data_IF_866577664486
#
_entry.id   IF_866577664486
#
_cell.length_a   1.000
_cell.length_b   1.000
_cell.length_c   1.000
_cell.angle_alpha   90.00
_cell.angle_beta   90.00
_cell.angle_gamma   90.00
#
_symmetry.space_group_name_H-M   'P 1'
#
loop_
_entity.id
_entity.type
_entity.pdbx_description
1 polymer ?
#
# COMPACT_ATOMS: atom_id res chain seq x y z
N UNK A 1 -5.51 -1.66 12.15
CA UNK A 1 -4.08 -0.69 11.59
C UNK A 1 -3.34 -2.01 11.01
N UNK A 2 -2.73 -2.69 11.21
CA UNK A 2 -1.84 -3.92 10.29
C UNK A 2 -2.88 -4.62 9.57
N UNK A 3 -3.87 -5.30 9.91
CA UNK A 3 -5.02 -5.95 8.95
C UNK A 3 -5.39 -5.12 7.95
N UNK A 4 -5.63 -3.63 7.83
CA UNK A 4 -6.28 -2.65 6.96
C UNK A 4 -4.66 -2.64 5.85
N UNK A 5 -3.53 -2.27 6.33
CA UNK A 5 -2.45 -2.34 6.08
C UNK A 5 -1.93 -3.45 4.84
N UNK A 6 -2.35 -4.37 5.84
CA UNK A 6 -1.51 -5.97 4.72
C UNK A 6 -3.20 -6.08 3.76
N UNK A 7 -4.35 -5.89 4.06
CA UNK A 7 -5.56 -6.10 3.05
C UNK A 7 -5.24 -5.32 1.81
N UNK A 8 -4.96 -3.87 2.32
CA UNK A 8 -4.69 -2.70 0.93
C UNK A 8 -3.39 -2.96 0.59
N UNK A 9 -2.28 -3.62 0.87
CA UNK A 9 -1.19 -3.74 0.36
C UNK A 9 -1.81 -4.93 -0.81
N UNK A 10 -1.66 -5.82 -0.04
CA UNK A 10 -2.28 -7.44 -0.91
C UNK A 10 -2.89 -6.86 -1.87
N UNK A 11 -4.26 -6.43 -2.05
CA UNK A 11 -5.35 -5.85 -3.04
C UNK A 11 -4.82 -4.96 -4.06
N UNK A 12 -3.71 -4.12 -3.43
CA UNK A 12 -3.35 -3.60 -4.75
C UNK A 12 -2.21 -3.72 -5.66
N UNK A 13 -1.56 -5.01 -4.77
CA UNK A 13 -0.40 -5.85 -5.20
C UNK A 13 -1.13 -6.31 -6.53
N UNK A 14 -2.36 -7.64 -6.07
CA UNK A 14 -3.19 -7.76 -7.37
C UNK A 14 -3.91 -7.28 -8.50
N UNK A 15 -4.38 -5.77 -8.04
CA UNK A 15 -4.97 -5.19 -8.52
C UNK A 15 -3.63 -4.25 -10.06
N UNK A 16 -2.81 -4.39 -9.01
CA UNK A 16 -1.37 -3.65 -10.24
C UNK A 16 -1.67 -2.36 -9.69
N UNK A 17 -2.46 -1.37 -9.18
CA UNK A 17 -2.83 -0.09 -8.74
C UNK A 17 -3.19 0.19 -7.37
N UNK A 18 -2.51 1.25 -7.24
CA UNK A 18 -2.46 1.52 -5.72
C UNK A 18 -3.94 2.15 -5.37
N UNK A 19 -4.53 2.80 -5.97
CA UNK A 19 -5.93 3.43 -5.71
C UNK A 19 -6.79 2.35 -5.96
N UNK A 20 -6.71 1.79 -6.87
CA UNK A 20 -7.69 0.41 -7.31
C UNK A 20 -7.38 -0.68 -5.60
N UNK A 21 -6.86 -1.13 -5.24
CA UNK A 21 -6.59 -1.73 -4.73
C UNK A 21 -7.18 -1.30 -3.60
N UNK A 22 -6.51 -0.11 -2.89
CA UNK A 22 -7.39 0.66 -1.65
C UNK A 22 -8.96 0.97 -1.70
N UNK A 23 -9.31 1.22 -2.94
CA UNK A 23 -10.94 1.32 -3.26
C UNK A 23 -11.69 0.03 -3.10
N UNK A 24 -10.95 -1.30 -3.36
CA UNK A 24 -11.62 -2.30 -3.10
C UNK A 24 -11.80 -2.36 -1.94
N UNK A 25 -10.58 -2.71 -0.98
CA UNK A 25 -10.57 -2.37 0.44
C UNK A 25 -11.07 -2.01 1.17
N UNK A 26 -11.40 -0.63 0.71
CA UNK A 26 -11.88 0.07 1.75
C UNK A 26 -13.56 0.27 1.73
N UNK A 27 -14.05 -0.45 0.06
CA UNK A 27 -15.37 -1.04 -0.19
C UNK A 27 -15.79 -2.12 0.69
N UNK A 28 -15.00 -3.58 0.84
CA UNK A 28 -15.21 -4.57 1.48
C UNK A 28 -14.84 -4.28 3.23
N UNK A 29 -13.87 -3.65 3.43
CA UNK A 29 -13.63 -3.90 5.07
C UNK A 29 -13.48 -2.97 5.30
N UNK A 30 -13.59 -1.29 4.90
CA UNK A 30 -13.82 0.04 5.56
C UNK A 30 -15.15 0.05 6.74
N UNK A 31 -16.07 -0.39 7.00
CA UNK A 31 -17.19 -0.31 7.68
C UNK A 31 -16.44 -0.75 8.65
N UNK A 32 -16.30 -2.13 8.83
CA UNK A 32 -15.46 -3.10 9.65
C UNK A 32 -14.56 -2.18 10.83
N UNK A 33 -13.38 -1.77 9.81
CA UNK A 33 -12.67 -0.77 10.12
C UNK A 33 -12.65 0.20 11.04
N UNK A 34 -14.17 1.23 10.55
CA UNK A 34 -14.12 2.37 10.98
C UNK A 34 -14.84 1.65 12.17
N UNK A 35 -15.53 0.77 12.08
CA UNK A 35 -16.35 -0.05 13.49
C UNK A 35 -14.96 -0.13 14.77
N UNK A 36 -14.43 -1.03 14.08
CA UNK A 36 -12.72 -1.16 15.39
C UNK A 36 -12.49 0.36 15.68
N UNK A 37 -12.08 1.23 14.80
CA UNK A 37 -11.72 2.54 14.88
C UNK A 37 -12.45 3.30 16.17
N UNK A 38 -13.76 3.54 15.88
CA UNK A 38 -14.59 4.58 16.97
C UNK A 38 -14.57 3.45 18.37
N UNK A 39 -14.37 2.12 18.30
CA UNK A 39 -14.48 1.55 19.64
C UNK A 39 -12.56 1.64 20.65
N UNK A 40 -11.97 1.49 19.67
CA UNK A 40 -10.87 1.76 19.86
C UNK A 40 -10.30 3.55 20.51
N UNK A 41 -10.66 4.18 20.01
CA UNK A 41 -10.92 5.94 19.71
C UNK A 41 -9.79 6.00 18.82
N UNK A 42 -9.57 5.58 17.67
CA UNK A 42 -8.66 6.29 16.82
C UNK A 42 -9.63 7.02 15.83
N UNK A 43 -8.58 8.13 15.12
CA UNK A 43 -9.28 8.86 13.92
C UNK A 43 -9.32 8.33 12.28
N UNK A 44 -10.51 8.53 12.41
CA UNK A 44 -10.46 7.90 10.87
C UNK A 44 -9.35 8.49 9.62
N UNK A 45 -9.21 9.34 10.14
CA UNK A 45 -8.03 9.86 8.80
C UNK A 45 -6.56 8.96 9.61
N UNK A 46 -6.58 8.85 10.39
CA UNK A 46 -5.18 7.48 10.79
C UNK A 46 -5.19 6.41 9.53
N UNK A 47 -6.77 5.65 9.92
CA UNK A 47 -6.92 5.06 9.73
C UNK A 47 -6.74 5.22 7.51
N UNK A 48 -7.28 6.38 7.34
CA UNK A 48 -7.26 6.63 5.57
C UNK A 48 -5.88 6.60 5.43
N UNK A 49 -5.01 7.67 6.38
CA UNK A 49 -3.24 7.80 5.85
C UNK A 49 -2.57 6.50 5.68
N UNK A 50 -3.01 5.57 7.13
CA UNK A 50 -2.58 3.90 7.28
C UNK A 50 -2.46 3.18 5.47
N UNK A 51 -3.95 3.17 5.39
CA UNK A 51 -4.57 2.65 4.06
C UNK A 51 -3.71 3.60 2.98
N UNK A 52 -3.82 4.31 2.71
CA UNK A 52 -3.10 5.77 2.03
C UNK A 52 -1.63 5.14 1.21
N UNK A 53 -1.14 4.96 2.73
CA UNK A 53 0.62 4.48 2.21
C UNK A 53 0.54 3.13 2.45
N UNK A 54 -0.22 2.21 2.65
CA UNK A 54 0.02 0.77 2.33
C UNK A 54 -0.42 0.69 1.01
N UNK A 55 -1.56 0.99 0.39
CA UNK A 55 -1.62 1.19 -1.15
C UNK A 55 -0.52 0.80 -2.05
N UNK A 56 0.58 1.60 -1.39
CA UNK A 56 1.63 2.12 -2.85
C UNK A 56 2.52 1.20 -2.84
N UNK A 57 2.70 0.21 -1.71
CA UNK A 57 3.63 -1.34 -1.67
C UNK A 57 3.81 -1.81 -3.07
N UNK A 58 3.10 -2.96 -2.92
CA UNK A 58 2.93 -4.06 -4.29
C UNK A 58 2.51 -3.27 -5.27
N UNK A 59 1.80 -1.89 -5.66
CA UNK A 59 1.43 -1.73 -7.26
C UNK A 59 2.70 -1.79 -7.98
N UNK A 60 3.78 -2.31 -7.55
CA UNK A 60 4.98 -1.53 -8.69
C UNK A 60 5.34 -2.94 -9.44
N UNK A 61 4.72 -3.87 -9.12
CA UNK A 61 4.55 -5.53 -10.12
C UNK A 61 4.35 -5.53 -11.29
N UNK A 62 4.84 -6.35 -11.99
CA UNK A 62 4.90 -5.75 -14.00
C UNK A 62 3.88 -6.00 -14.51
N UNK A 63 2.76 -6.09 -13.91
CA UNK A 63 1.21 -5.81 -14.36
C UNK A 63 1.02 -4.51 -14.44
N UNK A 64 1.92 -3.92 -14.03
CA UNK A 64 0.77 -2.71 -13.64
C UNK A 64 1.39 -1.38 -14.74
N UNK A 65 0.35 -0.87 -15.33
CA UNK A 65 0.31 -0.18 -16.57
C UNK A 65 1.28 0.91 -16.49
N UNK A 66 1.60 2.03 -15.21
CA UNK A 66 2.09 2.87 -15.19
C UNK A 66 3.74 2.44 -15.35
N UNK A 67 4.14 0.66 -14.59
CA UNK A 67 5.45 0.91 -14.93
C UNK A 67 6.07 0.34 -16.35
N UNK A 68 4.89 -0.79 -17.14
CA UNK A 68 4.87 -0.37 -18.45
C UNK A 68 5.08 1.08 -19.68
N UNK A 69 4.28 1.64 -19.19
CA UNK A 69 4.16 3.13 -19.55
C UNK A 69 5.91 3.81 -19.20
N UNK A 70 5.97 3.92 -18.26
CA UNK A 70 7.77 4.35 -17.31
C UNK A 70 8.66 3.66 -18.60
N UNK A 71 8.57 2.23 -19.10
CA UNK A 71 9.68 1.68 -19.11
C UNK A 71 9.41 1.60 -21.03
N UNK A 72 8.31 2.05 -21.46
CA UNK A 72 8.30 2.67 -22.97
C UNK A 72 8.96 3.86 -23.28
N UNK A 73 8.46 4.59 -22.14
CA UNK A 73 8.94 6.08 -22.31
C UNK A 73 10.60 6.02 -22.50
N UNK A 74 10.92 5.17 -21.64
CA UNK A 74 12.56 5.16 -20.69
C UNK A 74 12.84 4.20 -22.12
N UNK A 75 12.32 3.41 -23.05
CA UNK A 75 12.92 2.81 -24.04
C UNK A 75 13.96 1.74 -23.41
N UNK A 76 13.32 1.23 -22.24
CA UNK A 76 13.82 0.41 -20.93
C UNK A 76 13.32 -1.54 -21.39
N UNK A 77 13.92 -2.16 -21.63
CA UNK A 77 13.26 -3.54 -21.12
C UNK A 77 12.85 -3.96 -19.64
N UNK A 78 11.46 -4.31 -19.17
CA UNK A 78 11.66 -5.13 -17.92
C UNK A 78 12.42 -6.04 -17.20
N UNK A 79 13.82 -6.86 -18.47
CA UNK A 79 14.32 -7.67 -18.09
C UNK A 79 15.62 -6.47 -17.56
N UNK A 80 16.02 -5.40 -17.38
CA UNK A 80 17.32 -4.14 -17.35
C UNK A 80 16.48 -3.29 -15.96
N UNK A 81 15.66 -3.23 -15.93
CA UNK A 81 14.76 -2.19 -14.96
C UNK A 81 14.14 -3.10 -13.66
N UNK A 82 13.69 -4.12 -13.94
CA UNK A 82 12.84 -5.08 -12.97
C UNK A 82 13.89 -5.29 -11.34
N UNK A 83 14.90 -5.41 -11.48
CA UNK A 83 15.96 -4.86 -10.29
C UNK A 83 15.68 -3.66 -9.39
N UNK A 84 15.65 -2.84 -10.21
CA UNK A 84 15.40 -1.50 -9.58
C UNK A 84 14.44 -1.19 -9.25
N UNK A 85 13.28 -1.34 -9.92
CA UNK A 85 11.56 -1.80 -9.40
C UNK A 85 11.45 -2.45 -8.67
N UNK A 86 12.14 -3.34 -8.15
CA UNK A 86 12.25 -4.49 -7.43
C UNK A 86 12.25 -3.70 -5.81
N UNK A 87 13.66 -3.52 -5.53
CA UNK A 87 14.05 -2.92 -4.67
C UNK A 87 13.69 -1.70 -4.06
N UNK A 88 12.62 -0.92 -4.71
CA UNK A 88 12.19 0.53 -4.65
C UNK A 88 10.90 -0.12 -4.10
N UNK A 89 10.33 -1.47 -4.49
CA UNK A 89 8.79 -2.01 -4.08
C UNK A 89 9.03 -2.26 -2.48
N UNK A 90 10.18 -2.95 -2.39
CA UNK A 90 10.69 -3.77 -1.14
C UNK A 90 10.71 -2.58 -0.10
N UNK A 91 11.99 -1.49 -0.14
CA UNK A 91 11.59 -0.50 0.70
C UNK A 91 11.01 0.49 1.03
N UNK A 92 9.35 0.25 -0.13
CA UNK A 92 8.38 1.34 -0.28
C UNK A 92 7.54 -0.03 1.18
N UNK A 93 7.38 -1.33 0.52
CA UNK A 93 6.45 -1.81 1.80
C UNK A 93 7.26 -2.04 2.92
N UNK A 94 8.50 -2.27 2.93
CA UNK A 94 8.79 -2.36 4.00
C UNK A 94 8.75 -0.65 5.36
N UNK A 95 8.95 0.28 4.57
CA UNK A 95 8.90 1.87 5.04
C UNK A 95 6.89 1.83 5.75
N UNK A 96 6.42 1.11 5.49
CA UNK A 96 4.93 1.04 5.97
C UNK A 96 4.55 0.09 7.14
N UNK A 97 5.73 -0.97 7.06
CA UNK A 97 5.18 -1.65 7.73
C UNK A 97 6.26 -1.21 9.50
N UNK A 98 7.52 -0.78 8.66
CA UNK A 98 8.28 0.14 10.25
C UNK A 98 7.24 1.27 10.89
N UNK A 99 6.75 1.88 9.60
CA UNK A 99 5.67 2.99 10.81
C UNK A 99 4.72 3.03 11.31
N UNK A 100 3.96 1.27 10.89
CA UNK A 100 2.97 1.12 12.02
C UNK A 100 3.84 0.20 13.14
N UNK A 101 4.94 -0.52 13.35
CA UNK A 101 5.87 -0.92 14.40
C UNK A 101 6.14 0.52 15.11
N UNK A 102 6.34 1.44 14.98
CA UNK A 102 6.90 2.84 15.34
C UNK A 102 5.82 3.42 15.73
N UNK A 103 4.34 3.13 15.22
CA UNK A 103 2.85 3.76 15.83
C UNK A 103 2.68 3.01 17.09
N UNK A 104 2.54 1.54 16.77
CA UNK A 104 2.51 0.49 18.17
C UNK A 104 3.11 0.69 18.99
N UNK A 105 4.91 0.93 19.17
CA UNK A 105 5.91 0.94 20.44
C UNK A 105 5.66 2.36 20.72
N UNK A 106 5.51 3.42 20.03
CA UNK A 106 5.84 5.09 20.60
C UNK A 106 4.36 5.68 20.54
N UNK A 107 3.14 5.25 20.51
CA UNK A 107 1.97 6.08 20.20
C UNK A 107 2.22 7.08 20.04
N UNK A 108 3.24 7.18 18.82
CA UNK A 108 3.08 8.14 18.11
C UNK A 108 2.28 9.00 17.20
N UNK A 109 1.68 10.04 17.07
CA UNK A 109 0.08 10.41 16.85
C UNK A 109 -1.06 9.28 17.09
#
# INVERSE_FOLDING_TARGET
MLSEAVTVNVLSGVTGSASGGMSIALDTFGKQYLDWASRVGVDAQLLHRVASMASGGMDTLPHNGAVITLLGIAGLTHKQAYKDIFAITLLKTGTVFTLILLQGVFHFV
#
